data_IF_610171773236
#
_entry.id   IF_610171773236
#
_cell.length_a   1.000
_cell.length_b   1.000
_cell.length_c   1.000
_cell.angle_alpha   90.00
_cell.angle_beta   90.00
_cell.angle_gamma   90.00
#
_symmetry.space_group_name_H-M   'P 1'
#
loop_
_entity.id
_entity.type
_entity.pdbx_description
1 polymer ?
#
# COMPACT_ATOMS: atom_id res chain seq x y z
N UNK A 1 21.73 -1.80 24.30
CA UNK A 1 21.51 -1.79 22.71
C UNK A 1 19.71 -1.74 22.55
N UNK A 2 19.15 -0.17 22.47
CA UNK A 2 17.81 -0.68 22.21
C UNK A 2 17.68 -1.13 21.04
N UNK A 3 17.02 -1.69 21.14
CA UNK A 3 16.14 -2.40 19.63
C UNK A 3 14.64 -1.45 19.33
N UNK A 4 14.78 -0.73 18.48
CA UNK A 4 13.82 -0.01 18.12
C UNK A 4 12.75 -1.51 17.43
N UNK A 5 11.75 -1.21 18.76
CA UNK A 5 10.03 -1.86 18.72
C UNK A 5 9.70 -1.82 16.82
N UNK A 6 9.69 -2.34 16.08
CA UNK A 6 9.35 -2.61 14.85
C UNK A 6 7.97 -1.70 14.88
N UNK A 7 6.83 -2.34 16.28
CA UNK A 7 5.69 -1.62 15.94
C UNK A 7 5.42 -0.21 16.30
N UNK A 8 6.76 0.61 16.58
CA UNK A 8 7.12 2.26 16.72
C UNK A 8 7.06 2.70 15.24
N UNK A 9 7.68 1.72 14.09
CA UNK A 9 7.65 2.09 12.61
C UNK A 9 6.54 3.00 12.22
N UNK A 10 5.98 4.17 11.21
CA UNK A 10 5.26 3.97 10.79
C UNK A 10 5.70 5.17 9.35
N UNK A 11 4.80 5.12 8.33
CA UNK A 11 5.19 6.11 7.32
C UNK A 11 4.00 7.36 7.02
N UNK A 12 4.75 8.43 7.19
CA UNK A 12 4.12 9.44 6.92
C UNK A 12 3.77 10.03 5.58
N UNK A 13 2.37 10.27 5.50
CA UNK A 13 2.59 10.22 4.06
C UNK A 13 1.43 11.59 3.83
N UNK A 14 2.12 13.03 3.07
CA UNK A 14 2.07 14.37 3.54
C UNK A 14 0.66 14.07 2.41
N UNK A 15 -0.15 14.07 3.06
CA UNK A 15 -1.28 14.75 2.30
C UNK A 15 -2.78 13.73 3.31
N UNK A 16 -3.82 14.55 2.99
CA UNK A 16 -4.58 14.47 4.15
C UNK A 16 -5.78 12.78 3.59
N UNK A 17 -6.49 12.36 4.15
CA UNK A 17 -6.86 11.00 4.51
C UNK A 17 -7.78 10.84 3.14
N UNK A 18 -8.30 11.94 2.35
CA UNK A 18 -9.16 11.83 1.26
C UNK A 18 -9.06 13.57 0.72
N UNK A 19 -9.84 14.12 -0.05
CA UNK A 19 -9.85 15.82 -0.44
C UNK A 19 -10.88 16.37 0.23
N UNK A 20 -11.53 16.23 1.22
CA UNK A 20 -11.81 16.95 2.05
C UNK A 20 -11.09 17.27 3.47
N UNK A 21 -9.77 16.20 4.18
CA UNK A 21 -9.25 15.95 5.42
C UNK A 21 -7.90 17.51 4.99
N UNK A 22 -7.93 18.66 5.78
CA UNK A 22 -7.11 19.38 6.05
C UNK A 22 -6.07 18.78 6.64
N UNK A 23 -5.75 17.87 7.45
CA UNK A 23 -4.70 17.64 7.20
C UNK A 23 -3.36 17.73 6.20
N UNK A 24 -2.42 18.05 6.73
CA UNK A 24 -1.09 18.46 5.53
C UNK A 24 -0.66 16.61 6.11
N UNK A 25 -0.69 15.98 6.80
CA UNK A 25 -0.17 14.75 6.34
C UNK A 25 -1.34 14.18 7.13
N UNK A 26 -1.07 12.20 7.28
CA UNK A 26 -1.55 11.37 8.14
C UNK A 26 0.05 10.40 7.89
N UNK A 27 -0.64 9.42 9.42
CA UNK A 27 0.15 8.14 9.76
C UNK A 27 -0.40 6.88 9.19
N UNK A 28 0.43 5.76 8.51
CA UNK A 28 0.35 4.35 8.43
C UNK A 28 1.19 3.54 9.30
N UNK A 29 0.83 3.19 10.10
CA UNK A 29 1.76 2.26 11.26
C UNK A 29 2.31 1.11 10.29
N UNK A 30 3.22 0.98 10.99
CA UNK A 30 3.68 -0.58 10.52
C UNK A 30 2.63 -1.77 10.70
N UNK A 31 2.09 -2.04 12.07
CA UNK A 31 1.82 -3.01 12.91
C UNK A 31 0.61 -3.00 11.64
N UNK A 32 -0.60 -1.52 11.92
CA UNK A 32 -1.23 -1.91 10.37
C UNK A 32 -1.34 -2.21 9.16
N UNK A 33 -0.07 -1.66 8.55
CA UNK A 33 0.24 -2.34 7.53
C UNK A 33 0.52 -4.21 7.47
N UNK A 34 1.19 -4.27 8.73
CA UNK A 34 1.49 -5.85 8.59
C UNK A 34 0.35 -7.01 8.78
N UNK A 35 -0.69 -6.25 9.51
CA UNK A 35 -2.27 -7.07 9.51
C UNK A 35 -2.53 -7.25 8.18
N UNK A 36 -2.68 -6.20 7.63
CA UNK A 36 -2.87 -6.34 5.98
C UNK A 36 -2.05 -7.12 4.97
N UNK A 37 -0.73 -6.76 5.36
CA UNK A 37 -0.12 -8.16 4.58
C UNK A 37 -0.31 -9.46 5.08
N UNK A 38 -0.59 -9.86 6.37
CA UNK A 38 -0.65 -11.04 6.86
C UNK A 38 -2.09 -11.66 6.00
N UNK A 39 -2.90 -10.97 5.41
CA UNK A 39 -4.04 -12.10 4.70
C UNK A 39 -3.76 -11.76 3.26
N UNK A 40 -2.78 -10.73 2.97
CA UNK A 40 -2.55 -10.78 1.60
C UNK A 40 -1.98 -11.33 0.73
N UNK A 41 -2.60 -12.42 -0.69
CA UNK A 41 -1.55 -13.49 -1.34
C UNK A 41 -0.23 -13.00 -1.60
N UNK A 42 0.57 -14.09 -1.48
CA UNK A 42 2.10 -13.77 -1.98
C UNK A 42 1.83 -13.74 -3.41
N UNK A 43 2.47 -13.13 -4.13
CA UNK A 43 2.74 -12.43 -5.28
C UNK A 43 3.44 -13.91 -6.06
N UNK A 44 2.39 -13.94 -7.30
CA UNK A 44 2.52 -15.05 -8.21
C UNK A 44 3.27 -15.27 -9.59
N UNK A 45 3.07 -16.13 -9.97
CA UNK A 45 3.80 -15.75 -11.67
C UNK A 45 3.11 -14.74 -12.52
N UNK A 46 2.08 -14.81 -12.66
CA UNK A 46 0.82 -13.44 -13.23
C UNK A 46 1.12 -12.31 -12.38
N UNK A 47 1.46 -12.22 -11.09
CA UNK A 47 1.84 -11.03 -10.70
C UNK A 47 2.98 -10.20 -11.22
N UNK A 48 3.72 -11.08 -11.88
CA UNK A 48 5.31 -10.39 -12.52
C UNK A 48 4.90 -10.17 -14.18
N UNK A 49 3.62 -10.00 -14.65
CA UNK A 49 3.44 -9.84 -16.04
C UNK A 49 3.42 -8.36 -15.86
N UNK A 50 3.60 -7.74 -16.89
CA UNK A 50 3.91 -6.17 -17.19
C UNK A 50 2.72 -5.68 -17.66
N UNK A 51 1.58 -6.44 -18.09
CA UNK A 51 -0.14 -5.82 -18.12
C UNK A 51 -0.78 -6.44 -16.74
N UNK A 52 -0.41 -7.04 -15.80
CA UNK A 52 -1.05 -7.50 -14.84
C UNK A 52 -2.00 -6.39 -14.17
N UNK A 53 -3.00 -5.93 -14.39
CA UNK A 53 -3.45 -5.18 -13.17
C UNK A 53 -4.28 -5.69 -11.66
N UNK A 54 -4.49 -7.24 -11.70
CA UNK A 54 -4.82 -7.58 -10.72
C UNK A 54 -3.70 -7.05 -9.37
N UNK A 55 -4.10 -7.17 -8.29
CA UNK A 55 -3.13 -6.79 -7.00
C UNK A 55 -2.98 -8.39 -6.52
N UNK A 56 -2.06 -8.78 -6.00
CA UNK A 56 -0.75 -8.24 -6.02
C UNK A 56 -0.03 -7.94 -7.33
N UNK A 57 0.08 -6.62 -7.73
CA UNK A 57 0.81 -6.87 -8.95
C UNK A 57 2.51 -6.17 -9.00
N UNK A 58 3.28 -6.72 -9.78
CA UNK A 58 4.69 -5.70 -10.19
C UNK A 58 4.42 -4.53 -10.10
N UNK A 59 5.60 -3.82 -9.27
CA UNK A 59 5.64 -2.56 -9.00
C UNK A 59 6.83 -2.10 -10.16
N UNK A 60 6.27 -0.81 -10.89
CA UNK A 60 7.33 -0.39 -11.90
C UNK A 60 7.92 0.87 -11.28
N UNK A 61 9.06 0.77 -10.71
CA UNK A 61 9.99 1.79 -10.19
C UNK A 61 10.57 2.93 -10.78
N UNK A 62 9.49 3.60 -11.72
CA UNK A 62 9.61 4.61 -12.76
C UNK A 62 10.40 5.91 -12.38
N UNK A 63 10.02 6.04 -11.31
CA UNK A 63 10.28 7.13 -9.85
C UNK A 63 11.70 6.87 -9.31
N UNK A 64 12.51 5.87 -9.04
CA UNK A 64 13.31 5.08 -8.89
C UNK A 64 13.33 5.64 -7.06
N UNK A 65 12.54 5.28 -6.68
CA UNK A 65 12.10 5.57 -5.17
C UNK A 65 12.94 4.16 -4.30
N UNK A 66 13.06 3.20 -4.66
CA UNK A 66 13.42 2.15 -4.12
C UNK A 66 14.87 1.65 -4.71
N UNK A 67 15.21 1.81 -6.10
CA UNK A 67 16.46 1.06 -6.52
C UNK A 67 16.38 -0.24 -6.21
N UNK A 68 15.71 -1.38 -5.91
CA UNK A 68 15.38 -2.78 -5.89
C UNK A 68 14.88 -3.30 -7.09
N UNK A 69 15.91 -4.35 -7.82
CA UNK A 69 14.47 -5.07 -8.76
C UNK A 69 13.29 -6.10 -8.17
N UNK A 70 12.42 -6.63 -9.03
CA UNK A 70 11.26 -7.13 -8.96
C UNK A 70 10.98 -6.96 -7.59
N UNK A 71 9.96 -5.55 -7.25
CA UNK A 71 9.29 -5.29 -6.26
C UNK A 71 7.82 -5.29 -6.66
N UNK A 72 6.65 -5.22 -5.67
CA UNK A 72 4.85 -5.51 -5.46
C UNK A 72 4.69 -4.77 -4.79
N UNK A 73 3.82 -4.51 -5.59
CA UNK A 73 2.34 -3.24 -4.92
C UNK A 73 1.26 -4.18 -4.46
N UNK A 74 0.70 -3.46 -3.19
CA UNK A 74 0.15 -3.98 -2.61
C UNK A 74 -1.09 -2.73 -2.57
N UNK A 75 -2.49 -3.08 -2.10
CA UNK A 75 -2.96 -1.25 -1.23
C UNK A 75 -2.74 -1.29 0.19
N UNK A 76 -2.54 -0.47 0.74
CA UNK A 76 -2.36 -0.14 1.71
C UNK A 76 -3.37 -0.44 2.93
N UNK A 77 -3.96 -1.32 2.57
CA UNK A 77 -5.97 -1.58 3.44
C UNK A 77 -6.46 -3.06 2.90
N UNK A 78 -7.38 -3.56 3.72
CA UNK A 78 -7.99 -4.83 3.59
C UNK A 78 -8.34 -4.51 1.89
N UNK A 79 -8.15 -5.75 1.59
CA UNK A 79 -8.37 -5.73 -0.33
C UNK A 79 -8.80 -7.18 -0.14
N UNK A 80 -10.39 -7.26 -0.95
CA UNK A 80 -10.77 -8.11 -1.59
C UNK A 80 -10.19 -9.43 -3.11
N UNK A 81 -9.24 -9.98 -2.54
CA UNK A 81 -8.19 -10.04 -3.69
C UNK A 81 -9.28 -11.31 -4.58
N UNK A 82 -9.47 -12.19 -3.85
CA UNK A 82 -10.32 -12.88 -4.98
C UNK A 82 -11.62 -12.26 -5.47
N UNK A 83 -12.29 -11.22 -5.39
CA UNK A 83 -13.21 -10.46 -5.92
C UNK A 83 -12.68 -9.42 -7.08
N UNK A 84 -11.58 -9.71 -7.66
CA UNK A 84 -10.82 -9.20 -8.60
C UNK A 84 -11.17 -9.03 -9.81
N UNK A 85 -11.65 -8.06 -10.83
CA UNK A 85 -11.82 -8.93 -11.91
C UNK A 85 -10.79 -8.52 -12.89
N UNK A 86 -10.19 -8.57 -14.23
CA UNK A 86 -8.91 -8.62 -15.09
C UNK A 86 -8.36 -6.84 -14.72
N UNK A 87 -9.43 -6.40 -14.66
CA UNK A 87 -9.17 -4.30 -14.69
C UNK A 87 -8.60 -4.46 -13.56
N UNK A 88 -8.95 -5.21 -12.45
CA UNK A 88 -7.61 -5.07 -11.03
C UNK A 88 -8.69 -4.12 -10.22
N UNK A 89 -9.87 -4.13 -10.73
CA UNK A 89 -11.21 -3.28 -9.49
C UNK A 89 -11.38 -4.83 -9.22
N UNK A 90 -11.58 -4.43 -8.03
CA UNK A 90 -11.79 -5.73 -6.67
C UNK A 90 -13.63 -4.85 -6.14
N UNK A 91 -14.38 -5.73 -5.95
CA UNK A 91 -15.60 -5.85 -5.42
C UNK A 91 -16.07 -6.55 -4.53
N UNK A 92 -16.97 -6.04 -3.78
CA UNK A 92 -17.43 -6.77 -2.44
C UNK A 92 -18.92 -6.46 -2.22
N UNK A 93 -19.42 -7.56 -1.48
CA UNK A 93 -20.96 -7.19 -1.14
C UNK A 93 -21.28 -6.79 0.18
N UNK A 94 -22.23 -5.89 -0.04
CA UNK A 94 -22.29 -4.57 1.27
C UNK A 94 -24.08 -4.89 0.89
N UNK A 95 -24.65 -5.14 2.07
CA UNK A 95 -26.70 -5.62 2.25
C UNK A 95 -27.33 -5.89 0.44
N UNK A 96 -26.14 -7.13 0.32
CA UNK A 96 -26.90 -7.84 -0.78
C UNK A 96 -26.49 -7.02 -2.22
N UNK A 97 -25.94 -5.78 -2.27
CA UNK A 97 -24.89 -5.22 -3.18
C UNK A 97 -24.15 -4.93 -3.99
N UNK A 98 -23.60 -4.92 -4.99
CA UNK A 98 -22.10 -5.63 -5.34
C UNK A 98 -21.54 -4.27 -5.22
N UNK A 99 -20.66 -4.12 -4.41
CA UNK A 99 -19.95 -2.06 -4.25
C UNK A 99 -18.62 -2.73 -4.62
N UNK A 100 -17.82 -1.51 -5.69
CA UNK A 100 -16.61 -1.52 -5.66
C UNK A 100 -16.07 -0.94 -4.88
N UNK A 101 -14.80 -1.08 -4.42
CA UNK A 101 -13.90 -0.69 -3.51
C UNK A 101 -12.81 -0.81 -3.86
N UNK A 102 -12.42 0.91 -3.22
CA UNK A 102 -11.35 1.98 -3.69
C UNK A 102 -9.90 1.34 -3.00
N UNK A 103 -8.93 0.93 -3.81
CA UNK A 103 -7.48 0.77 -3.48
C UNK A 103 -7.31 1.83 -2.82
N UNK A 104 -7.49 3.04 -2.48
CA UNK A 104 -7.17 4.07 -2.03
C UNK A 104 -6.06 4.59 -2.70
N UNK A 105 -5.45 5.82 -2.34
CA UNK A 105 -4.16 6.14 -3.24
C UNK A 105 -3.10 5.99 -2.40
N UNK A 106 -2.79 5.22 -1.78
CA UNK A 106 -1.79 4.60 -0.66
C UNK A 106 -1.02 2.77 -1.55
N UNK A 107 -0.26 2.60 -1.22
CA UNK A 107 0.28 1.51 -2.01
C UNK A 107 1.52 0.63 -0.93
N UNK A 108 1.86 -0.19 -0.14
CA UNK A 108 2.42 -0.64 0.05
C UNK A 108 3.33 -1.69 -0.90
N UNK A 109 4.61 -1.44 -1.03
CA UNK A 109 5.95 -1.88 -1.39
C UNK A 109 6.60 -3.39 -1.00
N UNK A 110 6.51 -4.29 -1.92
CA UNK A 110 7.23 -5.53 -0.92
C UNK A 110 8.27 -6.19 -1.96
N UNK A 111 9.10 -6.64 -1.51
CA UNK A 111 9.57 -8.10 -1.87
C UNK A 111 8.85 -9.26 -2.46
N UNK A 112 9.38 -10.23 -3.34
CA UNK A 112 8.42 -11.43 -3.45
C UNK A 112 8.34 -12.14 -1.83
N UNK A 113 8.77 -11.89 -0.85
CA UNK A 113 8.92 -12.48 0.50
C UNK A 113 7.64 -12.48 1.30
N UNK A 114 7.07 -10.76 0.39
CA UNK A 114 6.55 -9.84 1.24
C UNK A 114 6.95 -9.22 2.48
N UNK A 115 8.25 -9.06 2.22
CA UNK A 115 8.82 -7.91 3.22
C UNK A 115 8.72 -6.42 2.36
N UNK A 116 8.20 -6.06 3.92
CA UNK A 116 8.01 -4.40 3.52
C UNK A 116 9.07 -3.84 3.41
N UNK A 117 9.18 -2.72 1.84
CA UNK A 117 10.06 -2.23 1.98
C UNK A 117 9.82 -0.95 1.63
N UNK A 118 8.97 0.12 1.63
CA UNK A 118 7.68 0.98 2.54
C UNK A 118 6.66 1.18 1.67
N UNK A 119 5.98 2.18 1.63
CA UNK A 119 4.66 2.87 1.47
C UNK A 119 4.99 3.65 0.16
N UNK A 120 4.19 3.97 -0.88
CA UNK A 120 4.03 4.94 -1.85
C UNK A 120 2.67 5.43 -1.30
N UNK A 121 2.27 6.94 -2.34
CA UNK A 121 1.32 7.54 -2.60
C UNK A 121 0.97 8.28 -3.91
N UNK A 122 -0.47 8.43 -4.08
CA UNK A 122 -0.53 9.23 -4.96
C UNK A 122 -0.40 10.53 -4.00
N UNK A 123 -0.24 12.08 -4.48
CA UNK A 123 0.15 13.24 -3.95
C UNK A 123 -1.60 13.86 -4.15
N UNK A 124 -1.50 14.92 -3.28
CA UNK A 124 -2.82 15.73 -3.41
C UNK A 124 -2.50 16.17 -5.25
N UNK A 125 -4.03 16.29 -5.83
CA UNK A 125 -4.41 16.81 -7.05
C UNK A 125 -2.97 15.91 -8.02
N UNK A 126 -1.77 15.08 -7.73
CA UNK A 126 -1.79 13.98 -8.68
C UNK A 126 -1.92 12.49 -9.32
N UNK A 127 -2.90 12.03 -9.42
CA UNK A 127 -3.24 11.05 -9.79
C UNK A 127 -2.10 9.81 -10.38
N UNK A 128 -1.40 10.26 -11.37
CA UNK A 128 -0.44 9.75 -12.23
C UNK A 128 0.97 9.15 -11.42
N UNK A 129 1.46 10.37 -10.43
CA UNK A 129 2.75 9.86 -10.29
C UNK A 129 2.35 9.18 -8.89
N UNK A 130 3.62 8.47 -8.09
CA UNK A 130 3.75 8.09 -6.77
C UNK A 130 5.06 8.61 -6.02
N UNK A 131 4.65 9.01 -4.75
CA UNK A 131 6.34 9.62 -3.97
C UNK A 131 6.18 8.43 -2.88
N UNK A 132 6.90 8.12 -2.25
CA UNK A 132 7.53 7.46 -1.60
C UNK A 132 7.17 8.18 -0.14
N UNK A 133 6.56 7.54 0.64
CA UNK A 133 6.12 7.76 2.04
C UNK A 133 7.51 7.91 3.21
N UNK A 134 7.66 8.97 3.77
CA UNK A 134 9.14 9.16 5.11
C UNK A 134 8.32 7.99 6.10
N UNK A 135 9.56 7.02 6.47
CA UNK A 135 9.71 6.18 7.50
C UNK A 135 9.64 6.97 8.46
N UNK A 136 9.10 7.43 9.59
CA UNK A 136 8.90 7.78 11.18
C UNK A 136 8.68 6.89 11.99
N UNK A 137 9.41 6.93 13.10
CA UNK A 137 9.68 6.58 14.20
C UNK A 137 8.34 7.42 15.22
N UNK A 138 7.34 6.55 15.45
CA UNK A 138 5.91 7.16 16.42
C UNK A 138 6.81 7.68 17.46
N UNK A 139 7.51 7.40 18.63
CA UNK A 139 7.87 7.70 19.76
C UNK A 139 6.93 6.47 20.41
N UNK A 140 7.48 6.41 22.53
CA UNK A 140 6.51 6.59 22.98
C UNK A 140 6.01 7.25 23.29
N UNK A 141 4.10 7.06 22.96
CA UNK A 141 3.71 8.56 23.70
C UNK A 141 4.02 8.41 25.53
N UNK A 142 4.04 8.93 25.83
CA UNK A 142 4.50 9.05 27.78
C UNK A 142 3.58 8.47 28.24
#
# INVERSE_FOLDING_TARGET
>A
MCFSDPSQKAYKINRGRDDDDPSPYHLRTRSSIQRHMDRSPAPTAESRKKNNKRYPKRYNDTEQLFKEPSLYEYPTKSWPYDQQNTKGKAFMTVNGQRVQVNPEFTRTVTDRNKNVKGVIYHPSGNPSKFVRAKEVNRGRRP
#
